data_IF_948944701449
#
_entry.id   IF_948944701449
#
_cell.length_a   1.000
_cell.length_b   1.000
_cell.length_c   1.000
_cell.angle_alpha   90.00
_cell.angle_beta   90.00
_cell.angle_gamma   90.00
#
_symmetry.space_group_name_H-M   'P 1'
#
loop_
_entity.id
_entity.type
_entity.pdbx_description
1 polymer ?
#
# COMPACT_ATOMS: atom_id res chain seq x y z
N UNK A 1 -29.82 -21.64 8.92
CA UNK A 1 -28.20 -21.68 8.62
C UNK A 1 -28.10 -20.99 7.74
N UNK A 2 -29.26 -21.19 6.56
CA UNK A 2 -28.60 -20.98 4.84
C UNK A 2 -28.89 -19.21 4.14
N UNK A 3 -29.13 -18.61 5.15
CA UNK A 3 -29.29 -17.62 5.15
C UNK A 3 -28.04 -16.22 5.01
N UNK A 4 -26.95 -16.70 6.40
CA UNK A 4 -25.74 -16.06 5.94
C UNK A 4 -24.79 -16.23 4.82
N UNK A 5 -24.45 -16.92 4.05
CA UNK A 5 -23.96 -17.92 3.49
C UNK A 5 -24.23 -17.34 1.63
N UNK A 6 -25.18 -16.46 1.98
CA UNK A 6 -26.27 -15.46 0.49
C UNK A 6 -25.53 -14.30 0.79
N UNK A 7 -25.92 -13.83 1.93
CA UNK A 7 -25.37 -12.88 1.89
C UNK A 7 -23.60 -12.36 2.17
N UNK A 8 -22.83 -13.44 2.94
CA UNK A 8 -21.55 -13.30 2.45
C UNK A 8 -21.25 -13.25 0.82
N UNK A 9 -21.67 -13.97 0.01
CA UNK A 9 -21.77 -14.10 -1.04
C UNK A 9 -22.07 -12.78 -1.76
N UNK A 10 -22.95 -12.75 -2.42
CA UNK A 10 -23.58 -11.26 -2.28
C UNK A 10 -22.64 -10.17 -2.04
N UNK A 11 -22.45 -9.87 -0.85
CA UNK A 11 -21.42 -8.95 -0.26
C UNK A 11 -20.11 -8.62 -0.72
N UNK A 12 -19.20 -10.00 -0.94
CA UNK A 12 -18.31 -10.22 -1.98
C UNK A 12 -18.06 -10.30 -3.13
N UNK A 13 -19.15 -10.60 -3.58
CA UNK A 13 -19.50 -10.14 -5.27
C UNK A 13 -19.92 -8.56 -5.54
N UNK A 14 -20.11 -7.98 -4.77
CA UNK A 14 -20.32 -6.11 -5.00
C UNK A 14 -18.96 -5.29 -4.83
N UNK A 15 -18.44 -6.33 -3.51
CA UNK A 15 -16.96 -5.72 -3.09
C UNK A 15 -15.97 -6.15 -4.05
N UNK A 16 -15.82 -7.37 -5.13
CA UNK A 16 -15.11 -7.78 -6.37
C UNK A 16 -15.13 -6.53 -7.64
N UNK A 17 -16.58 -6.55 -8.05
CA UNK A 17 -16.88 -5.02 -8.62
C UNK A 17 -16.91 -3.90 -8.32
N UNK A 18 -16.78 -3.49 -7.28
CA UNK A 18 -16.44 -2.10 -6.87
C UNK A 18 -15.05 -1.69 -6.76
N UNK A 19 -13.98 -3.21 -6.14
CA UNK A 19 -12.71 -3.13 -6.66
C UNK A 19 -12.20 -2.71 -7.99
N UNK A 20 -12.86 -4.03 -9.12
CA UNK A 20 -12.59 -3.59 -10.30
C UNK A 20 -12.68 -2.26 -11.12
N UNK A 21 -13.74 -1.80 -10.53
CA UNK A 21 -13.83 -0.72 -10.83
C UNK A 21 -12.90 0.45 -10.36
N UNK A 22 -12.91 0.54 -9.38
CA UNK A 22 -11.87 1.18 -8.63
C UNK A 22 -10.47 0.97 -9.14
N UNK A 23 -9.67 0.23 -9.82
CA UNK A 23 -8.65 -0.45 -10.88
C UNK A 23 -8.77 0.49 -11.78
N UNK A 24 -9.79 0.21 -12.01
CA UNK A 24 -10.32 1.28 -13.59
C UNK A 24 -9.62 2.45 -13.90
N UNK A 25 -10.22 3.02 -12.76
CA UNK A 25 -10.43 4.52 -12.39
C UNK A 25 -9.06 4.65 -11.73
N UNK A 26 -8.12 4.00 -11.28
CA UNK A 26 -7.27 4.10 -10.66
C UNK A 26 -6.24 4.37 -12.03
N UNK A 27 -6.13 3.02 -12.66
CA UNK A 27 -5.56 3.40 -14.05
C UNK A 27 -5.47 4.19 -14.85
N UNK A 28 -6.81 4.61 -15.41
CA UNK A 28 -6.96 5.96 -15.97
C UNK A 28 -6.38 7.51 -15.36
N UNK A 29 -6.52 7.46 -14.10
CA UNK A 29 -5.71 8.55 -13.33
C UNK A 29 -4.25 8.53 -13.32
N UNK A 30 -3.72 7.34 -13.37
CA UNK A 30 -1.87 6.95 -13.71
C UNK A 30 -1.77 7.17 -14.92
N UNK A 31 -2.49 7.06 -16.02
CA UNK A 31 -2.25 7.13 -17.59
C UNK A 31 -2.19 9.11 -17.73
N UNK A 32 -3.79 9.74 -16.97
CA UNK A 32 -3.18 11.09 -16.97
C UNK A 32 -2.52 11.77 -16.89
N UNK A 33 -1.90 11.20 -15.15
CA UNK A 33 -1.20 12.34 -14.74
C UNK A 33 0.36 11.99 -15.38
N UNK A 34 0.96 11.20 -15.80
CA UNK A 34 1.90 10.90 -16.94
C UNK A 34 1.75 11.52 -17.97
N UNK A 35 0.58 11.45 -18.86
CA UNK A 35 0.73 12.65 -19.46
C UNK A 35 0.56 14.25 -19.45
N UNK A 36 0.09 14.65 -18.30
CA UNK A 36 0.17 15.77 -18.11
C UNK A 36 1.45 15.98 -17.44
N UNK A 37 2.60 14.82 -16.62
CA UNK A 37 3.92 15.35 -16.40
C UNK A 37 4.62 15.62 -18.21
N UNK A 38 4.26 14.51 -18.89
CA UNK A 38 4.85 14.59 -19.90
C UNK A 38 5.22 15.92 -20.32
N UNK A 39 3.81 16.43 -21.18
CA UNK A 39 3.59 17.68 -21.35
C UNK A 39 4.01 18.73 -21.16
N UNK A 40 4.13 19.02 -19.38
CA UNK A 40 4.81 20.15 -18.69
C UNK A 40 6.50 19.62 -18.96
N UNK A 41 6.86 18.61 -18.71
CA UNK A 41 8.30 18.44 -19.20
C UNK A 41 8.87 19.07 -20.33
N UNK A 42 8.32 18.70 -21.73
CA UNK A 42 8.54 18.94 -22.89
C UNK A 42 8.68 20.78 -23.07
N UNK A 43 7.74 21.22 -22.45
CA UNK A 43 7.12 22.79 -22.64
C UNK A 43 8.50 23.67 -21.55
N UNK A 44 9.29 22.76 -20.82
CA UNK A 44 9.97 23.02 -19.98
C UNK A 44 10.86 24.59 -20.22
N UNK A 45 10.19 25.64 -20.07
CA UNK A 45 11.12 27.25 -19.76
C UNK A 45 11.21 27.99 -19.18
N UNK A 46 10.52 27.84 -17.54
CA UNK A 46 10.59 28.54 -16.65
C UNK A 46 10.58 27.26 -15.74
N UNK A 47 10.95 28.38 -14.68
CA UNK A 47 11.31 27.44 -13.45
C UNK A 47 9.96 26.99 -12.06
N UNK A 48 8.76 27.67 -12.84
CA UNK A 48 7.89 26.98 -12.16
C UNK A 48 7.12 26.20 -12.24
N UNK A 49 7.53 25.56 -13.83
CA UNK A 49 7.08 24.83 -14.28
C UNK A 49 7.79 23.21 -13.67
N UNK A 50 9.19 23.64 -13.41
CA UNK A 50 9.83 22.31 -12.52
C UNK A 50 8.94 21.86 -11.29
N UNK A 51 8.56 22.86 -10.31
CA UNK A 51 7.44 22.84 -9.23
C UNK A 51 6.58 21.94 -9.63
N UNK A 52 5.70 22.23 -10.83
CA UNK A 52 4.54 21.98 -10.77
C UNK A 52 4.81 20.73 -11.30
N UNK A 53 5.89 20.06 -11.93
CA UNK A 53 6.17 18.76 -12.45
C UNK A 53 6.69 17.73 -11.16
N UNK A 54 7.28 18.19 -10.64
CA UNK A 54 7.17 17.63 -9.01
C UNK A 54 6.10 17.29 -7.90
N UNK A 55 5.54 18.21 -7.75
CA UNK A 55 3.98 17.52 -7.46
C UNK A 55 2.88 16.94 -8.54
N UNK A 56 3.23 16.71 -9.85
CA UNK A 56 2.31 15.81 -10.63
C UNK A 56 3.40 14.45 -10.08
N UNK A 57 4.15 14.46 -10.43
CA UNK A 57 5.08 13.27 -9.75
C UNK A 57 4.70 12.33 -8.75
N UNK A 58 4.38 13.57 -7.28
CA UNK A 58 4.55 13.47 -6.30
C UNK A 58 2.64 12.48 -6.44
N UNK A 59 1.75 13.27 -6.99
CA UNK A 59 0.53 12.80 -7.14
C UNK A 59 0.44 11.14 -8.06
N UNK A 60 1.39 11.22 -8.93
CA UNK A 60 1.84 9.56 -9.68
C UNK A 60 1.55 8.78 -8.99
N UNK A 61 2.57 8.95 -8.11
CA UNK A 61 3.40 8.01 -7.07
C UNK A 61 2.89 7.52 -5.97
N UNK A 62 1.35 8.90 -5.40
CA UNK A 62 0.52 8.47 -4.95
C UNK A 62 -0.33 7.31 -5.39
N UNK A 63 -0.90 7.79 -6.65
CA UNK A 63 -1.93 6.31 -7.18
C UNK A 63 -0.98 5.63 -7.41
N UNK A 64 -0.18 5.02 -7.85
CA UNK A 64 0.85 4.22 -8.03
C UNK A 64 0.65 3.29 -6.31
N UNK A 65 0.91 3.78 -5.49
CA UNK A 65 0.97 3.17 -4.48
C UNK A 65 -1.05 3.06 -3.61
N UNK A 66 -1.50 3.57 -4.00
CA UNK A 66 -3.07 3.33 -3.87
C UNK A 66 -3.34 1.94 -5.48
N UNK A 67 -2.91 1.91 -6.74
CA UNK A 67 -3.02 0.92 -7.04
C UNK A 67 -2.06 -0.46 -6.89
N UNK A 68 -0.86 -0.36 -6.51
CA UNK A 68 -0.21 -1.48 -5.30
C UNK A 68 -1.19 -2.05 -4.59
N UNK A 69 -2.17 -1.21 -3.32
CA UNK A 69 -2.64 -1.65 -2.59
C UNK A 69 -3.86 -2.44 -2.88
N UNK A 70 -4.53 -2.11 -4.27
CA UNK A 70 -5.77 -2.42 -4.70
C UNK A 70 -5.73 -4.15 -5.29
N UNK A 71 -3.95 -3.74 -6.11
CA UNK A 71 -3.77 -5.61 -6.69
C UNK A 71 -3.26 -6.51 -5.58
N UNK A 72 -2.53 -6.05 -4.82
CA UNK A 72 -2.28 -6.73 -3.15
C UNK A 72 -3.59 -7.01 -2.96
N UNK A 73 -4.87 -6.75 -2.67
CA UNK A 73 -6.00 -6.97 -2.24
C UNK A 73 -6.71 -7.63 -2.97
N UNK A 74 -6.71 -7.96 -4.52
CA UNK A 74 -7.26 -9.06 -5.47
C UNK A 74 -6.24 -9.66 -4.60
N UNK A 75 -5.12 -10.25 -5.36
CA UNK A 75 -3.87 -11.61 -5.07
C UNK A 75 -4.45 -12.42 -3.72
N UNK A 76 -4.61 -11.24 -2.82
CA UNK A 76 -4.83 -11.89 -1.46
C UNK A 76 -6.27 -12.42 -0.55
N UNK A 77 -7.59 -12.60 -1.80
CA UNK A 77 -8.78 -12.72 -1.92
C UNK A 77 -9.52 -12.11 -0.50
N UNK A 78 -9.67 -10.99 -0.74
CA UNK A 78 -9.97 -10.36 -0.01
C UNK A 78 -9.93 -10.12 1.38
N UNK A 79 -8.73 -10.82 1.97
CA UNK A 79 -8.08 -10.52 3.53
C UNK A 79 -6.50 -9.50 2.92
N UNK A 80 -6.35 -8.43 3.86
CA UNK A 80 -5.13 -8.02 4.11
C UNK A 80 -4.42 -8.24 4.74
N UNK A 81 -3.31 -9.16 5.05
CA UNK A 81 -2.45 -9.26 5.79
C UNK A 81 -1.94 -8.04 6.31
N UNK A 82 -1.66 -7.95 7.80
CA UNK A 82 -0.78 -6.44 8.42
C UNK A 82 0.27 -6.52 8.45
N UNK A 83 1.17 -7.47 7.30
CA UNK A 83 2.53 -6.96 6.82
C UNK A 83 2.51 -6.55 5.66
N UNK A 84 1.37 -6.05 5.18
CA UNK A 84 1.54 -4.95 3.97
C UNK A 84 0.82 -4.01 4.53
N UNK A 85 -0.59 -3.54 5.47
CA UNK A 85 -0.22 -2.60 5.95
C UNK A 85 1.10 -1.55 6.44
N UNK A 86 1.72 -2.48 7.10
CA UNK A 86 3.06 -1.85 7.70
C UNK A 86 4.08 -1.60 6.09
N UNK A 87 4.15 -2.55 5.27
CA UNK A 87 4.79 -2.05 4.04
C UNK A 87 4.19 -1.30 3.41
N UNK A 88 2.70 -0.86 3.39
CA UNK A 88 2.35 0.72 2.99
C UNK A 88 2.73 1.90 3.32
N UNK A 89 2.55 1.76 4.70
CA UNK A 89 3.19 2.91 5.51
C UNK A 89 4.49 3.06 5.69
N UNK A 90 5.23 2.10 5.38
CA UNK A 90 6.99 2.24 5.11
C UNK A 90 6.89 2.85 3.68
N UNK A 91 6.33 2.65 2.90
CA UNK A 91 6.57 3.31 1.36
C UNK A 91 5.81 5.05 1.80
N UNK A 92 4.44 4.96 2.33
CA UNK A 92 4.19 6.33 2.41
C UNK A 92 4.78 7.19 3.51
N UNK A 93 5.71 7.17 4.44
CA UNK A 93 6.94 8.07 5.01
C UNK A 93 7.69 8.42 4.41
N UNK A 94 8.23 7.25 3.26
CA UNK A 94 9.62 6.92 2.38
C UNK A 94 9.35 8.04 2.07
N UNK A 95 8.66 8.33 1.22
CA UNK A 95 7.92 9.21 0.15
C UNK A 95 7.80 10.69 0.35
N UNK A 96 7.31 10.44 1.78
CA UNK A 96 6.68 11.87 2.38
C UNK A 96 8.16 12.52 2.62
N UNK A 97 9.22 11.45 3.29
CA UNK A 97 10.79 12.09 3.29
C UNK A 97 11.14 12.45 2.40
N UNK A 98 11.19 11.85 1.02
CA UNK A 98 12.05 12.60 -0.50
C UNK A 98 11.47 13.87 -1.03
N UNK A 99 9.96 14.08 -0.28
CA UNK A 99 9.10 15.48 -0.65
C UNK A 99 9.39 16.41 0.13
N UNK A 100 9.49 16.22 0.96
CA UNK A 100 9.73 16.94 2.38
C UNK A 100 11.30 18.49 1.67
N UNK A 101 10.95 19.06 1.55
CA UNK A 101 11.66 20.72 1.35
C UNK A 101 11.56 22.23 2.46
N UNK A 102 11.78 22.02 3.35
CA UNK A 102 11.52 22.72 4.49
C UNK A 102 12.42 22.69 5.58
N UNK A 103 12.90 21.70 6.40
CA UNK A 103 13.04 21.95 7.65
C UNK A 103 14.00 20.32 7.94
N UNK A 104 15.34 19.90 8.60
CA UNK A 104 15.65 18.69 9.02
C UNK A 104 15.27 18.13 9.80
N UNK A 105 14.36 18.88 10.88
CA UNK A 105 13.64 18.43 12.17
C UNK A 105 12.65 17.42 11.34
N UNK A 106 11.46 17.51 10.60
CA UNK A 106 10.62 16.87 9.71
C UNK A 106 11.30 15.48 9.63
N UNK A 107 12.45 15.66 8.50
CA UNK A 107 13.25 14.30 8.23
C UNK A 107 13.33 13.64 9.21
N UNK A 108 14.17 13.58 10.33
CA UNK A 108 14.30 13.52 11.46
C UNK A 108 12.88 12.55 11.77
N UNK A 109 11.98 13.57 11.80
CA UNK A 109 10.84 12.55 12.65
C UNK A 109 10.21 11.45 11.75
N UNK A 110 10.40 12.08 10.54
CA UNK A 110 9.92 10.87 9.37
C UNK A 110 10.70 9.47 9.42
N UNK A 111 12.26 9.67 9.23
CA UNK A 111 12.94 9.06 9.81
C UNK A 111 13.10 8.19 10.56
N UNK A 112 12.45 8.43 12.11
CA UNK A 112 12.09 7.80 13.15
C UNK A 112 10.78 7.17 12.95
N UNK A 113 9.96 7.49 12.55
CA UNK A 113 8.38 6.99 12.33
C UNK A 113 9.10 5.85 10.97
N UNK A 114 9.95 5.84 10.29
CA UNK A 114 10.55 4.65 9.40
C UNK A 114 10.87 3.64 9.81
N UNK A 115 11.61 4.14 11.22
CA UNK A 115 12.56 2.79 12.37
C UNK A 115 10.88 2.35 13.14
N UNK A 116 10.68 2.57 13.58
CA UNK A 116 9.18 2.49 14.01
C UNK A 116 8.96 1.34 13.42
N UNK A 117 8.44 1.46 12.27
CA UNK A 117 7.28 0.49 11.23
C UNK A 117 8.17 -0.53 11.28
N UNK A 118 9.16 -0.27 10.95
CA UNK A 118 10.93 -1.67 10.52
C UNK A 118 10.43 -2.21 11.76
N UNK A 119 10.45 -1.90 12.87
CA UNK A 119 10.17 -2.50 14.42
C UNK A 119 9.28 -3.10 14.24
N UNK A 120 7.86 -2.74 13.74
CA UNK A 120 6.26 -3.34 14.05
C UNK A 120 6.58 -4.59 13.15
N UNK A 121 7.53 -4.54 12.06
CA UNK A 121 7.24 -5.30 10.67
C UNK A 121 8.62 -6.79 11.32
N UNK A 122 9.60 -6.02 12.02
CA UNK A 122 10.15 -6.99 12.71
C UNK A 122 9.55 -7.95 14.22
N UNK A 123 8.53 -7.10 14.73
CA UNK A 123 7.94 -7.75 15.98
C UNK A 123 6.50 -8.98 15.49
N UNK A 124 6.10 -8.39 14.27
CA UNK A 124 5.00 -9.37 13.39
C UNK A 124 5.95 -10.37 12.57
N UNK A 125 7.16 -10.42 12.43
CA UNK A 125 7.89 -11.54 11.84
C UNK A 125 8.33 -12.74 13.07
N UNK A 126 8.68 -12.32 13.88
CA UNK A 126 9.14 -12.81 15.61
C UNK A 126 7.52 -13.48 15.91
N UNK A 127 6.76 -12.66 15.97
CA UNK A 127 5.31 -13.40 16.40
C UNK A 127 4.99 -14.69 15.72
N UNK A 128 4.60 -14.21 14.20
CA UNK A 128 4.29 -15.09 13.70
C UNK A 128 5.38 -16.99 13.55
N UNK A 129 6.40 -16.57 13.88
CA UNK A 129 7.47 -17.82 13.56
C UNK A 129 7.05 -18.52 14.85
N UNK A 130 6.94 -17.54 16.27
CA UNK A 130 6.48 -18.01 17.34
C UNK A 130 4.76 -19.54 17.13
N UNK A 131 4.20 -18.75 16.63
CA UNK A 131 3.12 -19.61 16.07
C UNK A 131 2.92 -20.50 15.39
N UNK A 132 3.71 -20.69 14.64
CA UNK A 132 4.44 -21.78 13.60
C UNK A 132 5.21 -22.90 14.63
N UNK A 133 5.47 -22.53 15.30
CA UNK A 133 6.45 -23.66 16.29
C UNK A 133 5.08 -24.64 17.07
N UNK A 134 3.99 -24.04 17.43
CA UNK A 134 3.04 -24.55 17.72
C UNK A 134 2.04 -25.44 18.01
N UNK A 135 2.18 -25.65 16.19
CA UNK A 135 1.28 -26.59 15.63
C UNK A 135 2.15 -28.05 14.92
N UNK A 136 3.24 -27.68 15.30
CA UNK A 136 4.55 -29.04 15.06
C UNK A 136 4.47 -29.79 15.91
N UNK A 137 4.13 -29.46 16.98
CA UNK A 137 4.29 -30.06 18.59
C UNK A 137 2.75 -30.59 19.02
N UNK A 138 1.97 -30.83 18.30
CA UNK A 138 0.26 -31.59 18.43
C UNK A 138 -0.13 -32.31 17.63
N UNK A 139 1.05 -33.05 16.54
CA UNK A 139 1.08 -33.99 15.66
C UNK A 139 1.52 -35.11 16.25
N UNK A 140 2.40 -35.23 16.66
CA UNK A 140 3.23 -36.18 17.13
C UNK A 140 3.22 -37.06 18.50
N UNK A 141 1.96 -36.39 19.21
CA UNK A 141 1.43 -36.97 20.55
C UNK A 141 0.15 -38.17 20.47
N UNK A 142 -0.52 -38.53 19.20
CA UNK A 142 -1.53 -39.27 19.03
C UNK A 142 -1.56 -40.25 18.47
N UNK A 143 -0.20 -40.99 18.11
CA UNK A 143 -0.27 -42.05 17.18
C UNK A 143 0.65 -43.12 18.49
N UNK A 144 0.12 -43.07 19.31
CA UNK A 144 0.61 -44.21 20.63
C UNK A 144 -0.69 -44.85 21.14
#
# INVERSE_FOLDING_TARGET
MRRFDSFEKIVSFIVDVMLGFLVIVVLIAMGMAIYDIFTHVVEMSSMNELYYVIEEIATWFILLEVFLMLLRYVKEGHHVPVRYLILIGITAVSRKLLLEHGTGLDALMLAIAILVLVFDLLLLERVRAFHTHKHSSKEEGEDF
#
